data_IF_320286278622
#
_entry.id   IF_320286278622
#
_cell.length_a   1.000
_cell.length_b   1.000
_cell.length_c   1.000
_cell.angle_alpha   90.00
_cell.angle_beta   90.00
_cell.angle_gamma   90.00
#
_symmetry.space_group_name_H-M   'P 1'
#
loop_
_entity.id
_entity.type
_entity.pdbx_description
1 polymer ?
#
# COMPACT_ATOMS: atom_id res chain seq x y z
N UNK A 1 -27.88 -28.05 0.72
CA UNK A 1 -27.44 -27.09 0.38
C UNK A 1 -26.90 -26.42 1.66
N UNK A 2 -25.45 -25.59 1.26
CA UNK A 2 -25.26 -24.69 2.28
C UNK A 2 -25.34 -23.52 1.66
N UNK A 3 -25.45 -22.28 2.40
CA UNK A 3 -25.18 -21.08 1.88
C UNK A 3 -24.64 -20.01 2.32
N UNK A 4 -22.88 -20.07 1.59
CA UNK A 4 -22.12 -19.28 1.72
C UNK A 4 -22.70 -17.60 2.84
N UNK A 5 -21.88 -17.36 3.74
CA UNK A 5 -22.02 -15.91 4.33
C UNK A 5 -20.67 -15.67 4.47
N UNK A 6 -20.58 -14.43 3.98
CA UNK A 6 -19.01 -13.52 4.33
C UNK A 6 -19.45 -12.42 5.08
N UNK A 7 -18.50 -12.13 6.24
CA UNK A 7 -18.77 -11.08 6.75
C UNK A 7 -17.26 -10.54 7.10
N UNK A 8 -17.54 -9.25 7.12
CA UNK A 8 -15.64 -8.62 6.46
C UNK A 8 -15.65 -7.88 7.95
N UNK A 9 -14.62 -8.22 8.73
CA UNK A 9 -14.40 -7.28 10.02
C UNK A 9 -13.53 -6.20 10.14
N UNK A 10 -13.83 -4.92 9.96
CA UNK A 10 -12.59 -3.73 9.79
C UNK A 10 -12.55 -2.92 11.48
N UNK A 11 -11.73 -2.34 11.41
CA UNK A 11 -11.34 -1.40 12.70
C UNK A 11 -10.83 -1.90 13.78
N UNK A 12 -10.02 -3.05 13.35
CA UNK A 12 -9.46 -3.94 14.15
C UNK A 12 -7.92 -2.68 14.69
N UNK A 13 -7.22 -3.53 15.78
CA UNK A 13 -6.39 -2.88 16.20
C UNK A 13 -5.14 -3.84 16.16
N UNK A 14 -4.19 -3.36 15.68
CA UNK A 14 -3.01 -4.30 15.22
C UNK A 14 -1.99 -5.51 16.05
N UNK A 15 -1.50 -5.95 16.12
CA UNK A 15 -1.10 -7.32 17.02
C UNK A 15 -1.86 -7.46 18.04
N UNK A 16 -3.27 -7.82 17.59
CA UNK A 16 -4.18 -8.38 18.89
C UNK A 16 -4.89 -9.31 18.37
N UNK A 17 -5.09 -10.04 19.28
CA UNK A 17 -5.57 -11.42 19.10
C UNK A 17 -6.83 -11.24 19.92
N UNK A 18 -8.16 -11.21 18.56
CA UNK A 18 -9.56 -11.48 18.46
C UNK A 18 -9.88 -12.69 18.76
N UNK A 19 -11.24 -12.67 19.46
CA UNK A 19 -12.12 -13.69 19.45
C UNK A 19 -13.45 -13.55 19.40
N UNK A 20 -14.01 -14.84 18.45
CA UNK A 20 -15.25 -14.33 17.62
C UNK A 20 -15.69 -15.92 17.65
N UNK A 21 -17.57 -15.83 17.94
CA UNK A 21 -18.35 -16.95 17.98
C UNK A 21 -18.81 -16.66 16.15
N UNK A 22 -19.85 -17.14 15.95
CA UNK A 22 -20.96 -17.29 14.41
C UNK A 22 -22.39 -17.84 14.79
N UNK A 23 -23.40 -16.48 14.95
CA UNK A 23 -24.54 -17.19 15.07
C UNK A 23 -25.14 -17.08 14.08
N UNK A 24 -26.26 -17.89 13.60
CA UNK A 24 -27.06 -17.59 12.35
C UNK A 24 -28.75 -17.84 13.20
N UNK A 25 -29.30 -17.40 12.42
CA UNK A 25 -30.99 -17.14 12.49
C UNK A 25 -31.83 -17.66 11.22
N UNK A 26 -32.63 -18.74 11.03
CA UNK A 26 -33.56 -18.75 10.19
C UNK A 26 -35.18 -17.71 10.34
N UNK A 27 -35.49 -18.42 8.81
CA UNK A 27 -36.73 -17.29 8.71
C UNK A 27 -37.82 -17.31 9.48
N UNK A 28 -37.68 -17.91 10.49
CA UNK A 28 -38.71 -18.90 11.81
C UNK A 28 -37.99 -18.09 12.96
N UNK A 29 -37.05 -17.89 13.09
CA UNK A 29 -36.68 -17.33 14.17
C UNK A 29 -35.97 -18.54 14.98
N UNK A 30 -35.90 -19.43 14.59
CA UNK A 30 -34.61 -20.34 15.16
C UNK A 30 -32.82 -19.86 15.14
N UNK A 31 -32.49 -19.65 16.12
CA UNK A 31 -30.99 -19.64 16.07
C UNK A 31 -30.03 -20.84 16.63
N UNK A 32 -28.66 -20.77 15.81
CA UNK A 32 -27.62 -21.00 16.40
C UNK A 32 -26.59 -20.49 16.66
N UNK A 33 -25.70 -20.88 17.38
CA UNK A 33 -24.18 -20.20 18.02
C UNK A 33 -23.30 -21.62 17.55
N UNK A 34 -22.43 -21.19 17.32
CA UNK A 34 -21.14 -22.18 16.94
C UNK A 34 -19.83 -20.89 17.92
N UNK A 35 -19.38 -21.73 18.99
CA UNK A 35 -18.67 -20.84 20.15
C UNK A 35 -16.97 -21.63 20.23
N UNK A 36 -17.21 -22.85 18.71
CA UNK A 36 -15.78 -23.46 19.54
C UNK A 36 -16.15 -24.50 21.18
N UNK A 37 -17.13 -24.68 21.32
CA UNK A 37 -17.97 -25.33 22.51
C UNK A 37 -17.10 -24.34 24.07
N UNK A 38 -17.42 -23.41 23.96
CA UNK A 38 -16.86 -22.04 24.88
C UNK A 38 -15.43 -21.77 24.88
N UNK A 39 -14.64 -22.44 23.75
CA UNK A 39 -13.19 -22.06 23.66
C UNK A 39 -13.23 -20.87 22.76
N UNK A 40 -14.23 -20.30 22.10
CA UNK A 40 -14.13 -19.69 20.89
C UNK A 40 -13.59 -19.87 19.59
N UNK A 41 -13.46 -19.34 18.62
CA UNK A 41 -12.13 -18.85 17.46
C UNK A 41 -11.77 -18.10 18.05
N UNK A 42 -10.11 -17.52 16.93
CA UNK A 42 -9.70 -16.80 17.05
C UNK A 42 -8.39 -16.46 15.92
N UNK A 43 -8.48 -15.57 15.74
CA UNK A 43 -7.26 -15.09 15.27
C UNK A 43 -6.21 -13.69 15.24
N UNK A 44 -4.94 -13.33 14.98
CA UNK A 44 -4.21 -12.44 15.67
C UNK A 44 -4.19 -11.58 14.61
N UNK A 45 -4.03 -10.24 14.78
CA UNK A 45 -3.94 -9.08 13.68
C UNK A 45 -2.65 -9.11 13.25
N UNK A 46 -2.07 -8.61 11.78
CA UNK A 46 -0.66 -8.59 12.07
C UNK A 46 -0.06 -6.52 12.78
N UNK A 47 1.46 -7.10 13.07
CA UNK A 47 1.77 -5.91 13.21
C UNK A 47 1.51 -4.87 12.02
N UNK A 48 1.49 -3.48 12.21
CA UNK A 48 1.65 -2.81 11.29
C UNK A 48 2.91 -2.28 10.95
N UNK A 49 2.80 -2.28 9.43
CA UNK A 49 4.40 -2.11 8.91
C UNK A 49 4.42 -0.69 9.39
N UNK A 50 5.97 -0.11 9.57
CA UNK A 50 6.43 0.57 9.69
C UNK A 50 8.07 1.10 9.76
N UNK A 51 8.34 -0.14 8.91
CA UNK A 51 9.89 0.20 8.53
C UNK A 51 9.47 1.14 7.15
N UNK A 52 9.87 2.08 6.83
CA UNK A 52 10.06 2.83 5.31
C UNK A 52 10.68 2.20 4.13
N UNK A 53 10.71 2.14 3.00
CA UNK A 53 10.79 1.48 2.18
C UNK A 53 12.41 2.19 1.73
N UNK A 54 13.71 1.69 1.46
CA UNK A 54 15.11 1.97 1.22
C UNK A 54 15.26 2.47 -0.22
N UNK A 55 15.70 3.06 -0.92
CA UNK A 55 15.77 3.74 -1.60
C UNK A 55 17.32 3.26 -2.45
N UNK A 56 17.40 2.67 -3.26
CA UNK A 56 18.42 1.87 -3.95
C UNK A 56 18.99 2.12 -5.69
N UNK A 57 20.05 2.03 -6.21
CA UNK A 57 19.93 1.94 -7.86
C UNK A 57 19.57 3.23 -8.19
N UNK A 58 19.43 4.57 -7.82
CA UNK A 58 19.35 5.50 -8.51
C UNK A 58 20.15 5.43 -9.31
N UNK A 59 19.07 6.11 -11.09
CA UNK A 59 19.41 6.59 -12.30
C UNK A 59 19.19 7.48 -13.04
N UNK A 60 19.61 7.97 -13.69
CA UNK A 60 19.12 8.85 -15.00
C UNK A 60 19.54 8.34 -16.25
N UNK A 61 18.32 8.56 -17.11
CA UNK A 61 18.47 7.72 -18.68
C UNK A 61 17.69 8.87 -19.32
N UNK A 62 17.49 8.64 -20.79
CA UNK A 62 16.99 9.37 -22.27
C UNK A 62 16.65 10.75 -21.46
N UNK A 63 17.80 11.10 -21.33
CA UNK A 63 18.12 12.85 -21.48
C UNK A 63 17.89 13.43 -22.94
N UNK A 64 17.29 14.82 -22.55
CA UNK A 64 17.31 15.68 -24.15
C UNK A 64 17.09 16.66 -23.62
N UNK A 65 17.12 17.76 -24.30
CA UNK A 65 17.08 19.07 -23.86
C UNK A 65 16.41 19.72 -22.99
N UNK A 66 15.19 18.80 -22.82
CA UNK A 66 13.98 19.26 -22.06
C UNK A 66 12.83 18.06 -21.33
N UNK A 67 14.10 17.27 -21.34
CA UNK A 67 13.11 15.77 -20.77
C UNK A 67 14.31 14.70 -19.71
N UNK A 68 13.93 14.07 -18.90
CA UNK A 68 14.99 13.17 -18.43
C UNK A 68 14.08 11.96 -17.43
N UNK A 69 14.72 10.54 -17.30
CA UNK A 69 14.05 9.62 -16.90
C UNK A 69 14.61 9.32 -16.06
N UNK A 70 13.88 9.59 -14.58
CA UNK A 70 14.60 8.92 -13.12
C UNK A 70 14.31 7.63 -13.01
N UNK A 71 14.79 6.94 -12.87
CA UNK A 71 14.75 5.60 -12.24
C UNK A 71 15.20 4.87 -10.97
N UNK A 72 14.89 4.16 -9.89
CA UNK A 72 15.09 3.76 -8.80
C UNK A 72 14.91 2.63 -8.11
N UNK A 73 15.13 1.69 -7.05
CA UNK A 73 14.73 0.86 -6.53
C UNK A 73 14.60 1.09 -5.49
N UNK A 74 13.59 -0.07 -5.18
CA UNK A 74 12.75 0.10 -3.34
C UNK A 74 12.75 -1.75 -2.89
N UNK A 75 13.59 -1.45 -1.86
CA UNK A 75 13.34 -2.94 -0.88
C UNK A 75 11.78 -3.78 -0.88
N UNK A 76 10.66 -2.77 -0.91
CA UNK A 76 9.44 -2.73 -0.49
C UNK A 76 8.61 -2.38 -1.59
N UNK A 77 7.43 -2.78 -1.87
CA UNK A 77 6.21 -1.96 -2.57
C UNK A 77 5.91 -0.33 -2.08
N UNK A 78 6.66 0.68 -3.01
CA UNK A 78 6.20 1.88 -2.50
C UNK A 78 5.20 2.60 -3.71
N UNK A 79 4.86 3.78 -3.66
CA UNK A 79 4.56 5.30 -4.39
C UNK A 79 6.16 5.62 -5.04
N UNK A 80 6.08 6.65 -5.87
CA UNK A 80 6.81 7.12 -6.73
C UNK A 80 6.71 8.55 -6.74
N UNK A 81 7.85 9.35 -6.04
CA UNK A 81 7.59 10.87 -6.28
C UNK A 81 9.24 11.46 -6.97
N UNK A 82 9.29 12.42 -7.30
CA UNK A 82 10.95 13.23 -8.44
C UNK A 82 10.32 14.27 -7.93
N UNK A 83 11.10 15.01 -6.66
CA UNK A 83 11.03 16.82 -6.70
C UNK A 83 12.20 17.12 -7.49
N UNK A 84 12.09 17.88 -8.49
CA UNK A 84 13.13 18.79 -9.28
C UNK A 84 12.70 20.19 -9.41
N UNK A 85 13.91 20.83 -9.67
CA UNK A 85 14.17 22.30 -9.57
C UNK A 85 16.06 22.52 -10.65
N UNK A 86 15.94 23.87 -10.85
CA UNK A 86 17.04 24.38 -11.57
C UNK A 86 18.07 24.76 -10.40
N UNK A 87 17.13 24.75 -9.50
CA UNK A 87 18.01 25.29 -7.79
C UNK A 87 18.18 23.93 -6.64
N UNK A 88 18.58 23.86 -5.69
CA UNK A 88 18.17 23.21 -4.17
C UNK A 88 16.75 24.01 -3.76
N UNK A 89 16.41 25.01 -4.32
CA UNK A 89 14.98 24.94 -4.09
C UNK A 89 14.02 24.21 -5.49
N UNK A 90 13.86 23.57 -5.28
CA UNK A 90 13.46 22.09 -6.50
C UNK A 90 11.77 23.02 -7.25
N UNK A 91 10.64 23.02 -6.11
CA UNK A 91 9.97 23.95 -6.44
C UNK A 91 9.00 22.97 -7.53
N UNK A 92 9.50 21.91 -8.11
CA UNK A 92 8.02 21.25 -9.05
C UNK A 92 8.67 19.66 -8.43
N UNK A 93 7.30 19.11 -8.72
CA UNK A 93 7.27 17.28 -8.63
C UNK A 93 6.55 16.77 -9.80
N UNK A 94 6.66 15.51 -9.81
CA UNK A 94 6.17 14.74 -10.51
C UNK A 94 5.66 12.90 -9.48
N UNK A 95 4.91 12.35 -9.99
CA UNK A 95 4.83 11.07 -9.14
C UNK A 95 3.99 10.43 -9.64
N UNK A 96 3.74 8.88 -9.46
CA UNK A 96 2.84 7.63 -10.13
C UNK A 96 3.00 6.88 -8.33
N UNK A 97 1.33 6.45 -8.20
CA UNK A 97 1.09 6.25 -7.08
C UNK A 97 0.49 4.57 -7.25
N UNK A 98 1.48 3.98 -8.32
CA UNK A 98 1.39 2.61 -7.82
C UNK A 98 2.32 2.27 -7.25
N UNK A 99 1.98 0.82 -6.30
CA UNK A 99 2.94 0.23 -5.47
C UNK A 99 3.80 -0.71 -6.12
N UNK A 100 4.74 -0.36 -6.50
CA UNK A 100 6.45 -1.77 -6.96
C UNK A 100 7.04 -1.04 -6.43
N UNK A 101 8.03 -2.18 -6.51
CA UNK A 101 9.45 -2.09 -6.16
C UNK A 101 10.69 -1.41 -7.01
N UNK A 102 10.20 -1.39 -8.33
CA UNK A 102 11.36 -0.62 -9.47
C UNK A 102 10.59 1.02 -9.83
N UNK A 103 10.86 1.56 -9.87
CA UNK A 103 10.18 3.03 -10.24
C UNK A 103 11.03 3.79 -11.34
N UNK A 104 10.14 4.31 -12.08
CA UNK A 104 10.33 5.33 -13.44
C UNK A 104 9.92 6.59 -13.61
N UNK A 105 10.21 7.63 -13.06
CA UNK A 105 9.31 8.89 -13.81
C UNK A 105 9.72 9.93 -14.91
N UNK A 106 9.82 9.81 -15.99
CA UNK A 106 10.03 10.28 -16.86
C UNK A 106 9.28 12.35 -16.71
N UNK A 107 10.41 13.13 -16.10
CA UNK A 107 10.78 14.26 -16.25
C UNK A 107 10.16 15.06 -17.30
N UNK A 108 9.20 16.21 -18.07
CA UNK A 108 9.07 16.75 -19.23
C UNK A 108 9.17 18.07 -19.38
N UNK A 109 8.89 19.39 -20.37
CA UNK A 109 8.79 20.24 -20.50
C UNK A 109 10.04 21.05 -19.24
N UNK A 110 11.50 20.49 -18.84
CA UNK A 110 12.56 21.18 -18.44
C UNK A 110 12.64 22.23 -18.84
N UNK A 111 12.92 23.43 -18.54
CA UNK A 111 14.02 24.68 -18.67
C UNK A 111 14.78 24.38 -19.36
N UNK A 112 15.10 24.44 -20.55
CA UNK A 112 16.51 24.66 -21.93
C UNK A 112 17.44 25.36 -20.35
N UNK A 113 18.47 24.75 -20.01
CA UNK A 113 19.74 25.55 -18.85
C UNK A 113 20.92 25.79 -20.23
N UNK A 114 20.45 27.75 -21.04
CA UNK A 114 21.50 27.93 -22.40
C UNK A 114 22.64 28.12 -21.19
N UNK A 115 23.58 27.39 -21.77
CA UNK A 115 24.60 27.53 -21.54
C UNK A 115 25.46 28.94 -21.83
#
# INVERSE_FOLDING_TARGET
MFVEHIVTLTELSASTTYYYEVKSEDWDGNTTVDDNNGSYYTFTTTEPDTTPPVIENVATSDITSDSATITWDTDEASDSVVNYGENTALGSSESDAAMVTSHSITLTNLSESTA
#
